data_IF_877111074353
#
_entry.id   IF_877111074353
#
_cell.length_a   1.000
_cell.length_b   1.000
_cell.length_c   1.000
_cell.angle_alpha   90.00
_cell.angle_beta   90.00
_cell.angle_gamma   90.00
#
_symmetry.space_group_name_H-M   'P 1'
#
loop_
_entity.id
_entity.type
_entity.pdbx_description
1 polymer ?
#
# COMPACT_ATOMS: atom_id res chain seq x y z
N UNK A 1 74.18 -23.70 39.80
CA UNK A 1 72.90 -24.46 39.35
C UNK A 1 72.06 -23.54 39.78
N UNK A 2 71.05 -22.49 39.35
CA UNK A 2 69.95 -22.13 40.03
C UNK A 2 68.83 -22.40 38.74
N UNK A 3 68.36 -22.95 39.01
CA UNK A 3 66.65 -23.43 38.58
C UNK A 3 65.60 -22.19 38.83
N UNK A 4 65.81 -21.37 37.51
CA UNK A 4 64.30 -20.34 37.75
C UNK A 4 63.38 -21.27 37.13
N UNK A 5 61.97 -21.03 37.74
CA UNK A 5 60.75 -21.75 37.83
C UNK A 5 59.73 -20.52 37.37
N UNK A 6 59.36 -20.22 35.84
CA UNK A 6 58.49 -19.76 35.01
C UNK A 6 56.95 -20.17 35.61
N UNK A 7 57.07 -19.12 36.35
CA UNK A 7 54.67 -19.22 36.79
C UNK A 7 54.75 -18.53 36.00
N UNK A 8 53.01 -19.27 34.75
CA UNK A 8 52.43 -18.70 34.03
C UNK A 8 51.51 -18.26 34.45
N UNK A 9 51.05 -17.24 34.75
CA UNK A 9 50.24 -16.37 35.17
C UNK A 9 48.72 -16.71 33.70
N UNK A 10 48.04 -17.26 33.58
CA UNK A 10 46.73 -17.44 33.13
C UNK A 10 45.35 -16.32 33.15
N UNK A 11 45.98 -15.09 32.62
CA UNK A 11 44.71 -14.32 32.56
C UNK A 11 43.59 -15.06 31.97
N UNK A 12 42.58 -15.27 32.79
CA UNK A 12 41.03 -15.31 32.18
C UNK A 12 40.19 -13.83 31.85
N UNK A 13 40.47 -14.10 30.73
CA UNK A 13 39.38 -12.92 30.18
C UNK A 13 37.85 -13.46 30.17
N UNK A 14 37.21 -12.98 31.28
CA UNK A 14 35.54 -12.67 31.57
C UNK A 14 35.29 -12.05 30.30
N UNK A 15 34.81 -12.60 29.20
CA UNK A 15 33.73 -11.84 28.39
C UNK A 15 32.17 -11.82 29.47
N UNK A 16 32.08 -10.62 30.15
CA UNK A 16 30.87 -9.91 30.52
C UNK A 16 30.00 -9.63 29.11
N UNK A 17 29.25 -10.61 28.75
CA UNK A 17 28.24 -10.14 27.83
C UNK A 17 27.53 -8.92 28.86
N UNK A 18 27.42 -7.99 28.28
CA UNK A 18 26.44 -7.20 28.71
C UNK A 18 24.77 -7.23 27.77
N UNK A 19 24.36 -7.60 28.37
CA UNK A 19 22.69 -7.59 28.42
C UNK A 19 22.27 -6.22 28.54
N UNK A 20 22.37 -5.64 27.27
CA UNK A 20 21.37 -4.03 27.65
C UNK A 20 20.22 -4.27 27.94
N UNK A 21 19.67 -4.41 29.28
CA UNK A 21 18.61 -4.61 29.74
C UNK A 21 18.25 -2.42 29.50
N UNK A 22 17.28 -2.52 28.43
CA UNK A 22 16.66 -1.18 27.86
C UNK A 22 16.30 -0.93 29.45
N UNK A 23 16.61 0.45 30.13
CA UNK A 23 16.19 1.08 30.87
C UNK A 23 14.54 1.39 30.09
N UNK A 24 13.52 0.90 30.98
CA UNK A 24 12.75 1.49 31.15
C UNK A 24 11.88 2.82 31.11
N UNK A 25 11.59 3.67 30.21
CA UNK A 25 11.87 5.50 30.47
C UNK A 25 10.22 5.53 29.79
N UNK A 26 9.53 6.70 30.09
CA UNK A 26 8.46 6.93 29.70
C UNK A 26 8.52 7.19 28.26
N UNK A 27 9.55 7.77 28.00
CA UNK A 27 9.84 8.15 26.43
C UNK A 27 9.93 6.37 25.66
N UNK A 28 9.40 5.53 26.06
CA UNK A 28 9.82 4.34 25.33
C UNK A 28 8.05 3.87 24.98
N UNK A 29 7.10 4.74 25.35
CA UNK A 29 5.78 4.13 25.63
C UNK A 29 5.10 3.96 24.04
N UNK A 30 4.19 3.14 23.62
CA UNK A 30 3.57 3.16 22.21
C UNK A 30 3.11 4.18 21.66
N UNK A 31 2.17 4.44 22.69
CA UNK A 31 1.77 6.00 22.20
C UNK A 31 2.18 7.00 22.29
N UNK A 32 3.24 7.18 22.42
CA UNK A 32 4.23 8.71 22.37
C UNK A 32 5.59 8.21 21.32
N UNK A 33 5.23 7.26 20.77
CA UNK A 33 6.11 7.23 19.26
C UNK A 33 5.80 6.69 18.32
N UNK A 34 6.60 6.94 17.22
CA UNK A 34 5.63 5.92 16.15
C UNK A 34 5.72 4.78 15.73
N UNK A 35 4.98 3.83 15.39
CA UNK A 35 5.14 2.26 15.13
C UNK A 35 6.20 2.53 14.14
N UNK A 36 7.41 1.89 14.61
CA UNK A 36 8.43 1.48 13.41
C UNK A 36 8.13 -0.04 12.48
N UNK A 37 7.87 0.39 11.47
CA UNK A 37 7.85 -0.52 10.66
C UNK A 37 8.40 -1.07 9.48
N UNK A 38 8.63 -2.20 9.33
CA UNK A 38 10.15 -2.62 7.76
C UNK A 38 8.93 -3.66 7.06
N UNK A 39 9.81 -3.46 5.67
CA UNK A 39 9.26 -4.46 4.71
C UNK A 39 11.01 -4.67 4.34
N UNK A 40 11.38 -6.43 4.00
CA UNK A 40 12.76 -6.50 3.32
C UNK A 40 12.36 -7.05 2.36
N UNK A 41 12.46 -6.21 0.96
CA UNK A 41 12.32 -7.16 -0.24
C UNK A 41 13.37 -7.85 -0.90
N UNK A 42 14.35 -7.65 -0.48
CA UNK A 42 15.73 -8.94 -0.78
C UNK A 42 16.16 -9.71 0.10
N UNK A 43 15.23 -9.80 0.78
CA UNK A 43 14.91 -11.28 2.28
C UNK A 43 13.62 -12.18 1.87
N UNK A 44 12.85 -11.86 0.52
CA UNK A 44 12.10 -12.38 -0.15
C UNK A 44 12.46 -13.97 0.21
N UNK A 45 11.06 -14.84 0.45
CA UNK A 45 11.51 -16.56 0.51
C UNK A 45 10.09 -17.26 0.56
N UNK A 46 10.52 -18.45 -0.96
CA UNK A 46 9.23 -18.82 -1.38
C UNK A 46 7.59 -18.02 -1.99
N UNK A 47 8.47 -16.74 -2.26
CA UNK A 47 7.16 -15.89 -2.68
C UNK A 47 6.72 -14.40 -1.60
N UNK A 48 7.25 -14.67 -0.60
CA UNK A 48 6.98 -13.64 0.71
C UNK A 48 7.86 -13.37 1.13
N UNK A 49 7.45 -11.66 1.48
CA UNK A 49 7.95 -10.63 2.01
C UNK A 49 7.99 -10.64 3.73
N UNK A 50 9.12 -10.46 4.42
CA UNK A 50 9.61 -10.31 5.54
C UNK A 50 8.54 -9.23 5.98
N UNK A 51 7.64 -8.77 7.40
CA UNK A 51 7.63 -7.62 7.65
C UNK A 51 8.17 -7.79 9.18
N UNK A 52 8.35 -6.87 9.81
CA UNK A 52 8.66 -6.18 11.21
C UNK A 52 8.04 -5.24 11.82
N UNK A 53 7.34 -5.45 13.04
CA UNK A 53 6.03 -3.95 13.43
C UNK A 53 6.88 -4.32 14.76
N UNK A 54 7.86 -3.21 15.16
CA UNK A 54 8.40 -2.18 16.80
C UNK A 54 7.06 -1.41 17.28
N UNK A 55 5.91 -1.72 17.66
CA UNK A 55 5.18 -0.30 18.35
C UNK A 55 5.35 0.18 19.32
N UNK A 56 6.35 0.08 19.42
CA UNK A 56 7.32 0.40 21.36
C UNK A 56 6.68 -0.02 22.65
N UNK A 57 7.13 0.12 23.71
CA UNK A 57 6.42 0.05 24.96
C UNK A 57 4.64 -0.28 25.24
N UNK A 58 4.15 -1.40 25.25
CA UNK A 58 2.98 -1.33 26.27
C UNK A 58 2.69 -1.29 27.66
N UNK A 59 1.48 -0.77 28.10
CA UNK A 59 1.44 -1.08 29.77
C UNK A 59 0.32 -2.14 29.75
N UNK A 60 0.09 -2.16 28.78
CA UNK A 60 -1.26 -3.51 29.25
C UNK A 60 -1.05 -4.80 29.07
N UNK A 61 -1.63 -5.85 30.17
CA UNK A 61 -1.08 -7.37 29.53
C UNK A 61 -1.45 -8.07 28.47
N UNK A 62 -2.31 -7.06 27.62
CA UNK A 62 -3.20 -7.68 26.75
C UNK A 62 -3.60 -7.18 25.38
N UNK A 63 -2.81 -7.20 24.07
CA UNK A 63 -3.68 -6.39 23.25
C UNK A 63 -3.58 -7.09 21.77
N UNK A 64 -4.29 -6.35 21.05
CA UNK A 64 -4.96 -6.54 19.94
C UNK A 64 -3.90 -6.51 18.82
N UNK A 65 -3.50 -7.21 17.43
CA UNK A 65 -2.98 -7.16 16.79
C UNK A 65 -3.81 -7.32 15.35
N UNK A 66 -4.27 -6.60 14.23
CA UNK A 66 -4.93 -7.11 13.22
C UNK A 66 -4.17 -6.19 11.68
N UNK A 67 -4.68 -7.19 10.36
CA UNK A 67 -4.98 -6.77 9.48
C UNK A 67 -6.13 -6.56 8.96
N UNK A 68 -6.32 -5.18 7.89
CA UNK A 68 -7.35 -4.91 7.76
C UNK A 68 -8.40 -6.21 7.06
N UNK A 69 -9.41 -6.23 7.30
CA UNK A 69 -10.80 -6.94 6.94
C UNK A 69 -11.30 -6.31 5.61
N UNK A 70 -11.41 -5.32 5.45
CA UNK A 70 -11.96 -3.99 4.94
C UNK A 70 -11.28 -3.12 4.25
N UNK A 71 -11.16 -2.58 3.28
CA UNK A 71 -10.05 -1.05 3.28
C UNK A 71 -11.35 0.15 2.75
N UNK A 72 -10.67 1.46 2.44
CA UNK A 72 -11.64 2.26 1.66
C UNK A 72 -11.82 2.00 0.04
N UNK A 73 -12.65 2.47 -0.58
CA UNK A 73 -12.68 2.02 -1.82
C UNK A 73 -12.88 0.93 -2.31
N UNK A 74 -12.55 -0.55 -1.59
CA UNK A 74 -13.03 -1.88 -2.05
C UNK A 74 -14.18 -2.31 -2.16
N UNK A 75 -15.54 -1.65 -1.27
CA UNK A 75 -16.71 -2.15 -0.98
C UNK A 75 -16.63 -3.52 -0.69
N UNK A 76 -15.33 -4.25 -0.35
CA UNK A 76 -15.39 -5.75 -0.72
C UNK A 76 -15.09 -6.40 1.07
N UNK A 77 -14.99 -7.60 1.22
CA UNK A 77 -14.08 -8.19 2.47
C UNK A 77 -12.94 -8.78 1.94
N UNK A 78 -11.90 -8.42 1.77
CA UNK A 78 -10.65 -8.31 1.62
C UNK A 78 -10.15 -9.74 2.44
N UNK A 79 -9.87 -9.57 3.31
CA UNK A 79 -9.57 -10.54 5.02
C UNK A 79 -7.76 -10.49 4.96
N UNK A 80 -7.03 -9.12 4.67
CA UNK A 80 -5.77 -9.40 4.23
C UNK A 80 -5.02 -10.22 5.29
N UNK A 81 -5.17 -10.52 6.48
CA UNK A 81 -5.07 -11.59 7.76
C UNK A 81 -4.78 -12.94 6.93
N UNK A 82 -5.92 -13.32 5.94
CA UNK A 82 -5.21 -14.56 5.27
C UNK A 82 -3.78 -14.14 4.79
N UNK A 83 -2.97 -13.84 4.01
CA UNK A 83 -2.05 -13.83 3.08
C UNK A 83 -0.85 -13.61 4.17
N UNK A 84 -1.45 -13.49 5.81
CA UNK A 84 -0.11 -13.84 6.84
C UNK A 84 0.23 -15.34 7.11
N UNK A 85 1.57 -15.57 7.29
CA UNK A 85 2.17 -16.43 8.09
C UNK A 85 3.10 -16.96 8.49
N UNK A 86 3.35 -17.49 9.56
CA UNK A 86 4.32 -17.15 10.80
C UNK A 86 4.23 -16.35 11.31
N UNK A 87 3.20 -15.66 11.91
CA UNK A 87 2.85 -14.69 12.38
C UNK A 87 4.07 -14.65 14.25
N UNK A 88 4.34 -14.17 14.97
CA UNK A 88 5.30 -14.23 16.16
C UNK A 88 5.30 -13.11 16.87
N UNK A 89 4.75 -12.83 17.83
CA UNK A 89 5.27 -11.60 19.28
C UNK A 89 6.67 -12.32 20.00
N UNK A 90 7.54 -11.27 19.70
CA UNK A 90 8.69 -11.34 20.81
C UNK A 90 8.69 -10.48 21.52
N UNK A 91 9.62 -11.15 22.52
CA UNK A 91 9.77 -10.07 24.03
C UNK A 91 11.26 -9.31 23.37
N UNK A 92 11.99 -8.58 24.29
CA UNK A 92 13.32 -8.04 24.44
C UNK A 92 14.71 -8.70 24.48
N UNK A 93 13.89 -10.04 24.75
CA UNK A 93 14.78 -10.97 25.15
C UNK A 93 14.72 -12.36 23.65
N UNK A 94 14.07 -11.71 22.54
CA UNK A 94 14.19 -12.31 21.41
C UNK A 94 12.64 -13.88 21.85
N UNK A 95 12.26 -13.62 23.13
CA UNK A 95 11.82 -15.24 23.56
C UNK A 95 10.09 -14.73 23.03
N UNK A 96 9.45 -15.90 22.23
CA UNK A 96 7.81 -15.66 22.27
C UNK A 96 7.16 -15.68 22.93
N UNK A 97 5.96 -14.62 22.73
CA UNK A 97 5.17 -14.29 23.45
C UNK A 97 3.79 -15.15 23.12
N UNK A 98 2.71 -15.67 24.10
CA UNK A 98 1.87 -16.08 24.04
C UNK A 98 0.93 -15.53 22.77
N UNK A 99 0.97 -16.24 21.70
CA UNK A 99 -0.58 -15.06 20.82
C UNK A 99 -1.28 -15.95 20.67
N UNK A 100 -2.42 -15.83 19.97
CA UNK A 100 -3.67 -16.48 19.40
C UNK A 100 -4.29 -16.10 18.20
N UNK A 101 -4.45 -16.81 17.14
CA UNK A 101 -5.25 -15.87 15.99
C UNK A 101 -6.58 -16.23 16.66
N UNK A 102 -7.49 -15.04 16.38
CA UNK A 102 -9.18 -15.27 17.03
C UNK A 102 -10.09 -14.93 16.00
N UNK A 103 -9.68 -14.58 14.55
CA UNK A 103 -10.23 -14.40 13.63
C UNK A 103 -9.48 -14.64 12.23
N UNK A 104 -10.12 -14.27 11.05
CA UNK A 104 -8.64 -14.24 9.90
C UNK A 104 -7.83 -13.50 10.04
N UNK A 105 -7.81 -12.20 10.78
CA UNK A 105 -7.30 -10.66 10.50
C UNK A 105 -6.33 -10.51 11.82
N UNK A 106 -6.87 -11.22 13.06
CA UNK A 106 -6.32 -11.16 14.20
C UNK A 106 -5.89 -11.46 15.08
N UNK A 107 -5.30 -11.22 15.96
CA UNK A 107 -4.18 -11.80 16.82
C UNK A 107 -4.51 -11.11 18.29
N UNK A 108 -4.36 -12.02 18.95
CA UNK A 108 -4.44 -11.46 20.85
C UNK A 108 -2.62 -12.18 21.05
N UNK A 109 -2.10 -11.12 21.72
CA UNK A 109 -0.84 -11.27 22.56
C UNK A 109 -1.09 -10.65 24.03
N UNK A 110 -0.91 -12.01 24.84
CA UNK A 110 -0.56 -11.85 25.98
C UNK A 110 0.34 -11.73 26.65
N UNK A 111 0.64 -10.88 27.43
CA UNK A 111 2.51 -10.71 28.36
C UNK A 111 2.69 -9.25 27.51
N UNK A 112 2.00 -8.49 27.07
CA UNK A 112 2.23 -7.27 25.92
C UNK A 112 3.08 -6.33 26.40
N UNK A 113 3.06 -6.21 27.99
CA UNK A 113 3.71 -5.36 28.69
C UNK A 113 5.48 -5.88 28.15
N UNK A 114 5.53 -7.15 27.65
CA UNK A 114 6.86 -7.40 27.19
C UNK A 114 7.30 -7.49 26.37
N UNK A 115 6.39 -6.78 25.28
CA UNK A 115 6.13 -6.97 23.75
C UNK A 115 7.32 -5.93 23.10
N UNK A 116 8.53 -6.66 22.30
CA UNK A 116 9.44 -6.09 21.54
C UNK A 116 8.88 -6.18 20.14
N UNK A 117 8.38 -6.72 19.57
CA UNK A 117 7.95 -6.61 18.26
C UNK A 117 7.06 -7.79 17.86
N UNK A 118 6.43 -7.49 16.35
CA UNK A 118 5.41 -9.18 16.13
C UNK A 118 6.63 -8.86 14.62
N UNK A 119 6.85 -10.41 14.54
CA UNK A 119 6.89 -10.23 12.59
C UNK A 119 5.99 -11.82 12.21
N UNK A 120 6.01 -11.38 10.73
CA UNK A 120 5.18 -12.40 9.83
C UNK A 120 5.70 -12.31 8.33
N UNK A 121 5.44 -13.17 7.72
CA UNK A 121 5.55 -13.31 6.36
C UNK A 121 4.11 -12.80 5.69
N UNK A 122 4.07 -12.15 4.53
CA UNK A 122 3.26 -11.61 3.85
C UNK A 122 3.61 -12.41 2.29
N UNK A 123 2.08 -13.24 1.98
CA UNK A 123 2.43 -13.55 0.71
C UNK A 123 1.54 -13.15 -0.06
N UNK A 124 1.29 -12.91 -1.26
CA UNK A 124 1.14 -11.54 -1.95
C UNK A 124 -0.89 -12.27 -2.61
N UNK A 125 -1.35 -11.35 -3.46
CA UNK A 125 -2.51 -11.09 -3.94
C UNK A 125 -2.95 -12.08 -5.39
N UNK A 126 -1.82 -11.71 -6.16
CA UNK A 126 -1.42 -12.08 -7.72
C UNK A 126 -1.68 -13.20 -8.09
N UNK A 127 -1.04 -13.76 -7.39
CA UNK A 127 -0.69 -15.42 -8.52
C UNK A 127 -0.92 -16.29 -7.30
N UNK A 128 -2.02 -16.35 -6.36
CA UNK A 128 -2.61 -17.06 -5.20
C UNK A 128 -3.45 -18.37 -5.92
N UNK A 129 -2.82 -19.69 -5.65
CA UNK A 129 -3.76 -20.70 -6.34
C UNK A 129 -4.75 -20.59 -5.62
N UNK A 130 -5.89 -20.60 -6.24
CA UNK A 130 -7.25 -20.39 -6.40
C UNK A 130 -7.55 -21.63 -6.03
N UNK A 131 -7.49 -22.40 -4.49
CA UNK A 131 -8.15 -23.45 -3.93
C UNK A 131 -9.77 -23.06 -3.47
N UNK A 132 -10.50 -23.20 -4.80
CA UNK A 132 -12.11 -23.57 -4.69
C UNK A 132 -12.88 -22.04 -4.15
N UNK A 133 -12.29 -21.66 -2.43
CA UNK A 133 -13.49 -21.32 -2.00
C UNK A 133 -13.05 -19.88 -1.16
N UNK A 134 -11.77 -19.37 -2.07
CA UNK A 134 -11.18 -17.87 -2.04
C UNK A 134 -11.79 -16.86 -3.03
N UNK A 135 -12.44 -16.03 -2.87
CA UNK A 135 -12.79 -14.88 -3.59
C UNK A 135 -11.64 -14.07 -3.91
N UNK A 136 -10.89 -13.89 -5.13
CA UNK A 136 -10.04 -13.03 -5.62
C UNK A 136 -9.98 -11.89 -4.94
N UNK A 137 -8.79 -11.21 -4.59
CA UNK A 137 -9.01 -9.92 -4.03
C UNK A 137 -9.04 -9.15 -5.34
N UNK A 138 -9.74 -8.08 -5.30
CA UNK A 138 -9.64 -7.06 -6.32
C UNK A 138 -8.60 -6.37 -6.79
N UNK A 139 -7.81 -6.76 -8.34
CA UNK A 139 -6.11 -6.42 -8.56
C UNK A 139 -6.28 -4.67 -8.08
N UNK A 140 -6.40 -3.99 -8.12
CA UNK A 140 -5.95 -2.66 -7.06
C UNK A 140 -5.39 -2.41 -5.94
N UNK A 141 -6.25 -2.89 -5.27
CA UNK A 141 -6.07 -3.19 -3.93
C UNK A 141 -5.25 -4.62 -3.67
N UNK A 142 -4.99 -5.27 -4.05
CA UNK A 142 -3.96 -6.61 -3.99
C UNK A 142 -2.67 -5.67 -4.07
N UNK A 143 -2.00 -6.94 -3.89
CA UNK A 143 -0.43 -7.20 -3.55
C UNK A 143 0.50 -8.28 -4.52
N UNK A 144 1.25 -7.34 -5.14
CA UNK A 144 2.47 -8.29 -6.04
C UNK A 144 4.06 -8.43 -5.50
N UNK A 145 4.36 -9.82 -5.23
CA UNK A 145 5.68 -10.13 -4.47
C UNK A 145 6.23 -11.08 -6.12
N UNK A 146 7.02 -10.20 -6.63
CA UNK A 146 7.82 -11.42 -7.83
C UNK A 146 9.28 -10.56 -7.92
N UNK A 147 10.03 -11.36 -8.14
CA UNK A 147 11.79 -11.30 -8.70
C UNK A 147 12.27 -9.41 -8.98
N UNK A 148 11.53 -9.17 -10.36
CA UNK A 148 11.09 -8.35 -11.00
C UNK A 148 10.46 -6.84 -10.52
N UNK A 149 9.47 -7.26 -9.79
CA UNK A 149 8.36 -6.01 -9.20
C UNK A 149 7.75 -6.63 -8.00
N UNK A 150 7.67 -5.39 -7.36
CA UNK A 150 6.75 -5.47 -5.93
C UNK A 150 5.53 -4.33 -6.22
N UNK A 151 3.94 -4.83 -5.67
CA UNK A 151 3.05 -3.88 -5.83
C UNK A 151 2.61 -3.88 -4.15
N UNK A 152 3.27 -3.06 -3.89
CA UNK A 152 2.97 -3.05 -1.94
C UNK A 152 1.82 -1.81 -1.22
N UNK A 153 0.63 -2.18 -1.56
CA UNK A 153 -0.25 -1.97 -0.99
C UNK A 153 -0.91 -2.12 0.06
N UNK A 154 -0.42 -1.33 0.85
CA UNK A 154 0.89 -1.10 2.64
C UNK A 154 -0.49 -1.81 3.79
N UNK A 155 -2.15 -1.59 2.85
CA UNK A 155 -2.93 -1.86 4.00
C UNK A 155 -2.89 -4.03 4.02
N UNK A 156 -2.65 -4.42 2.77
CA UNK A 156 -1.95 -5.80 3.11
C UNK A 156 -0.88 -6.72 3.74
N UNK A 157 0.20 -5.58 3.89
CA UNK A 157 1.54 -5.76 4.47
C UNK A 157 1.64 -5.34 5.93
N UNK A 158 1.43 -3.93 6.23
CA UNK A 158 1.43 -3.79 7.57
C UNK A 158 -0.04 -3.61 8.64
N UNK A 159 0.03 -4.51 9.32
CA UNK A 159 -1.48 -4.11 10.65
C UNK A 159 -1.03 -3.41 11.54
N UNK A 160 -2.29 -2.97 12.45
CA UNK A 160 -2.44 -2.25 13.32
C UNK A 160 -2.41 -2.98 14.67
N UNK A 161 -2.28 -2.46 15.84
CA UNK A 161 -3.08 -2.33 17.25
C UNK A 161 -3.94 -1.72 17.54
N UNK A 162 -5.00 -2.21 17.84
CA UNK A 162 -6.65 -1.48 18.18
C UNK A 162 -5.96 -0.24 18.84
N UNK A 163 -5.13 -0.40 19.75
CA UNK A 163 -5.26 0.87 20.90
C UNK A 163 -4.30 2.05 19.80
N UNK A 164 -3.73 1.65 19.23
CA UNK A 164 -2.33 2.40 18.20
C UNK A 164 -2.82 2.92 16.73
N UNK A 165 -4.22 2.62 16.33
CA UNK A 165 -4.51 2.94 15.00
C UNK A 165 -4.66 3.79 14.52
N UNK A 166 -4.75 5.11 15.68
CA UNK A 166 -4.32 6.74 15.33
C UNK A 166 -2.96 7.19 15.64
N UNK A 167 -1.93 6.07 15.93
CA UNK A 167 -0.50 6.64 16.10
C UNK A 167 0.50 7.14 14.70
N UNK A 168 1.26 6.93 14.82
CA UNK A 168 2.27 7.67 13.66
C UNK A 168 3.34 6.29 13.26
N UNK A 169 3.46 6.50 12.07
CA UNK A 169 4.18 5.20 11.60
C UNK A 169 5.54 5.74 11.02
N UNK A 170 6.60 5.26 11.30
CA UNK A 170 7.76 4.97 10.53
C UNK A 170 7.94 3.91 9.73
N UNK A 171 7.77 3.86 8.64
CA UNK A 171 8.36 2.72 7.50
C UNK A 171 9.53 2.42 6.85
N UNK A 172 10.60 1.41 6.91
CA UNK A 172 11.50 1.24 6.37
C UNK A 172 11.22 0.23 5.21
N UNK A 173 11.37 0.08 3.89
CA UNK A 173 11.24 -0.72 2.82
C UNK A 173 12.76 -0.71 2.41
N UNK A 174 13.39 -1.66 2.43
CA UNK A 174 14.90 -2.29 1.83
C UNK A 174 14.73 -3.38 0.39
N UNK A 175 15.03 -2.99 -0.98
CA UNK A 175 14.96 -3.33 -1.78
C UNK A 175 16.11 -3.06 -2.67
N UNK A 176 16.43 -3.92 -3.37
CA UNK A 176 17.38 -3.80 -4.89
C UNK A 176 17.85 -2.35 -5.00
N UNK A 177 19.18 -2.18 -5.10
CA UNK A 177 19.52 -1.02 -5.49
C UNK A 177 19.25 -0.61 -7.07
N UNK A 178 19.41 -1.41 -7.91
CA UNK A 178 18.74 -1.56 -9.41
C UNK A 178 16.91 -1.01 -9.55
N UNK A 179 16.23 -1.03 -8.55
CA UNK A 179 14.76 -0.75 -8.71
C UNK A 179 14.61 0.69 -8.49
N UNK A 180 13.51 0.86 -9.41
CA UNK A 180 13.20 2.34 -9.34
C UNK A 180 12.07 1.90 -8.34
N UNK A 181 11.41 3.17 -7.68
CA UNK A 181 10.20 3.00 -6.72
C UNK A 181 9.47 4.46 -6.97
N UNK A 182 8.25 3.77 -6.33
CA UNK A 182 7.17 5.40 -6.92
C UNK A 182 6.21 5.04 -5.26
N UNK A 183 5.89 6.32 -4.78
CA UNK A 183 4.57 6.62 -3.91
C UNK A 183 4.37 7.66 -3.58
N UNK A 184 3.04 8.12 -3.51
CA UNK A 184 3.21 9.40 -2.84
C UNK A 184 3.32 10.12 -1.60
N UNK A 185 3.58 8.94 -0.77
CA UNK A 185 4.30 9.28 0.54
C UNK A 185 5.26 9.78 0.86
N UNK A 186 5.96 10.49 0.83
CA UNK A 186 7.31 11.63 0.53
C UNK A 186 8.14 10.34 1.74
N UNK A 187 9.27 10.51 1.12
CA UNK A 187 10.34 9.84 1.14
C UNK A 187 11.17 10.75 2.88
N UNK A 188 11.67 10.11 3.64
CA UNK A 188 12.60 10.79 4.81
C UNK A 188 13.48 10.65 4.64
N UNK A 189 14.24 9.82 3.95
CA UNK A 189 15.56 9.70 3.57
C UNK A 189 15.85 8.24 2.87
N UNK A 190 17.44 8.01 2.80
CA UNK A 190 17.74 6.60 1.92
C UNK A 190 18.86 6.61 2.87
N UNK A 191 19.33 5.00 2.67
CA UNK A 191 20.34 4.84 3.21
C UNK A 191 20.90 3.24 2.29
N UNK A 192 22.02 3.41 1.83
CA UNK A 192 22.94 2.24 1.00
C UNK A 192 23.07 1.42 2.49
N UNK A 193 22.92 -0.10 2.32
CA UNK A 193 24.00 -1.04 2.89
C UNK A 193 25.68 -0.40 2.01
N UNK A 194 26.63 -1.72 3.10
CA UNK A 194 28.03 -1.65 3.11
C UNK A 194 28.47 -1.54 1.35
N UNK A 195 27.87 -2.70 0.87
CA UNK A 195 28.14 -3.08 -0.60
C UNK A 195 27.56 -2.67 -1.63
N UNK A 196 26.59 -1.35 -1.61
CA UNK A 196 25.74 -0.72 -2.00
C UNK A 196 24.70 -1.48 -3.23
N UNK A 197 24.48 -2.81 -2.89
CA UNK A 197 23.86 -3.61 -3.22
C UNK A 197 22.06 -3.20 -3.00
N UNK A 198 21.65 -3.22 -1.96
CA UNK A 198 20.37 -2.63 -1.20
C UNK A 198 20.52 -1.22 -1.04
N UNK A 199 19.29 -0.84 -1.04
CA UNK A 199 18.82 0.84 -0.65
C UNK A 199 17.67 1.12 0.12
N UNK A 200 17.65 0.94 1.58
CA UNK A 200 16.70 0.88 2.63
C UNK A 200 15.88 2.58 2.14
N UNK A 201 14.91 2.68 1.80
CA UNK A 201 14.16 3.98 2.10
C UNK A 201 13.00 4.18 3.32
N UNK A 202 13.38 5.34 3.95
CA UNK A 202 12.44 5.59 5.26
C UNK A 202 11.15 6.45 5.06
N UNK A 203 10.09 6.23 5.37
CA UNK A 203 8.54 7.07 5.30
C UNK A 203 8.18 7.58 6.32
N UNK A 204 7.60 8.38 6.72
CA UNK A 204 6.48 8.92 7.66
C UNK A 204 5.12 9.39 7.43
N UNK A 205 4.22 8.18 8.40
CA UNK A 205 2.95 8.80 7.97
C UNK A 205 2.03 9.10 9.16
N UNK A 206 1.58 10.28 9.33
CA UNK A 206 0.81 10.61 10.79
C UNK A 206 -0.08 9.40 11.35
N UNK A 207 -0.75 8.56 10.83
CA UNK A 207 -1.39 7.59 11.34
C UNK A 207 -1.75 6.28 10.01
N UNK A 208 -2.33 4.93 10.93
CA UNK A 208 -2.32 4.42 10.02
C UNK A 208 -3.25 4.63 8.97
N UNK A 209 -4.25 5.08 8.29
CA UNK A 209 -4.80 5.43 7.54
C UNK A 209 -3.98 6.44 6.41
N UNK A 210 -2.98 7.29 6.56
CA UNK A 210 -1.83 8.00 5.92
C UNK A 210 -1.01 7.11 5.35
N UNK A 211 -0.56 5.58 6.41
CA UNK A 211 0.36 4.95 5.58
C UNK A 211 -0.84 3.90 4.71
N UNK A 212 -1.48 3.67 4.76
CA UNK A 212 -2.38 2.50 3.59
C UNK A 212 -2.97 3.35 2.69
N UNK A 213 -3.09 5.00 2.60
CA UNK A 213 -3.67 5.33 1.93
C UNK A 213 -1.99 5.37 0.74
N UNK A 214 -1.11 5.43 0.73
CA UNK A 214 -0.05 5.29 -0.19
C UNK A 214 0.37 4.40 -0.32
N UNK A 215 -0.19 3.62 -1.57
CA UNK A 215 0.83 2.77 -2.34
C UNK A 215 1.59 2.95 -2.53
N UNK A 216 2.74 1.32 -2.86
CA UNK A 216 3.67 1.43 -3.86
C UNK A 216 4.14 0.37 -4.40
N UNK A 217 5.01 1.18 -5.63
CA UNK A 217 5.76 -0.18 -6.27
C UNK A 217 7.25 0.16 -6.90
N UNK A 218 7.72 -0.82 -6.49
CA UNK A 218 8.95 -1.14 -6.52
C UNK A 218 9.44 -2.06 -7.69
N UNK A 219 10.47 -1.83 -8.54
CA UNK A 219 10.81 -2.81 -9.59
C UNK A 219 11.56 -2.19 -10.58
N UNK A 220 11.28 -3.08 -11.74
CA UNK A 220 12.01 -1.77 -13.20
C UNK A 220 11.03 -1.36 -14.00
N UNK A 221 10.82 -0.22 -13.04
CA UNK A 221 9.53 0.61 -13.64
C UNK A 221 10.24 1.82 -14.97
N UNK A 222 9.16 2.20 -15.66
CA UNK A 222 9.04 3.08 -16.76
C UNK A 222 9.08 4.24 -15.74
N UNK A 223 9.24 5.14 -15.68
CA UNK A 223 8.82 6.88 -14.79
C UNK A 223 8.86 7.63 -15.84
N UNK A 224 7.45 8.39 -16.08
CA UNK A 224 7.94 9.63 -16.33
C UNK A 224 7.10 11.02 -15.59
N UNK A 225 7.85 12.48 -15.10
CA UNK A 225 7.92 13.19 -14.40
C UNK A 225 7.43 14.58 -15.00
N UNK A 226 6.04 15.34 -14.65
CA UNK A 226 5.82 16.51 -15.56
C UNK A 226 4.82 17.25 -14.64
N UNK A 227 4.09 18.03 -14.95
CA UNK A 227 3.41 19.01 -14.16
C UNK A 227 2.23 19.56 -15.63
N UNK A 228 1.27 19.70 -14.52
CA UNK A 228 0.09 20.08 -14.90
C UNK A 228 -0.41 21.18 -13.83
N UNK A 229 -1.03 22.24 -14.74
CA UNK A 229 -1.64 23.46 -13.82
C UNK A 229 -1.25 23.35 -12.62
N UNK A 230 -0.12 23.32 -12.12
CA UNK A 230 0.42 23.11 -10.43
C UNK A 230 0.95 21.92 -9.98
N UNK A 231 0.27 21.05 -10.13
CA UNK A 231 0.27 19.35 -10.41
C UNK A 231 1.45 18.85 -10.47
N UNK A 232 2.12 17.97 -9.82
CA UNK A 232 3.22 17.40 -9.90
C UNK A 232 2.49 16.01 -10.01
N UNK A 233 2.95 15.61 -11.73
CA UNK A 233 2.51 13.79 -11.96
C UNK A 233 3.68 13.20 -12.18
N UNK A 234 3.47 12.03 -11.36
CA UNK A 234 4.65 10.88 -11.36
C UNK A 234 3.49 9.31 -12.12
N UNK A 235 4.20 9.52 -13.77
CA UNK A 235 3.43 8.27 -14.12
C UNK A 235 4.45 7.11 -14.01
N UNK A 236 4.53 6.56 -13.23
CA UNK A 236 4.91 5.63 -13.16
C UNK A 236 4.09 3.73 -13.74
N UNK A 237 4.84 3.27 -14.35
CA UNK A 237 4.32 1.93 -15.63
C UNK A 237 5.36 0.86 -15.64
N UNK A 238 4.52 -0.19 -15.02
CA UNK A 238 5.31 -2.11 -15.20
C UNK A 238 4.45 -2.44 -16.19
N UNK A 239 5.44 -2.98 -17.23
CA UNK A 239 4.94 -3.86 -18.40
C UNK A 239 5.87 -5.29 -17.99
N UNK A 240 5.89 -5.93 -18.20
CA UNK A 240 6.25 -7.20 -17.82
C UNK A 240 7.10 -7.72 -19.11
N UNK A 241 6.59 -7.70 -20.07
CA UNK A 241 6.96 -8.07 -21.74
C UNK A 241 7.25 -6.64 -21.96
N UNK A 242 7.62 -5.00 -21.61
CA UNK A 242 8.08 -3.92 -21.75
C UNK A 242 7.23 -3.71 -23.35
N UNK A 243 5.85 -4.01 -23.72
CA UNK A 243 4.87 -3.68 -24.49
C UNK A 243 4.46 -2.15 -24.75
N UNK A 244 4.57 -1.82 -23.41
CA UNK A 244 4.04 0.07 -23.46
C UNK A 244 5.03 0.59 -22.27
N UNK A 245 5.07 1.71 -22.28
CA UNK A 245 5.87 2.35 -21.72
C UNK A 245 5.25 3.55 -21.18
N UNK A 246 5.74 4.46 -19.88
CA UNK A 246 5.41 5.75 -19.40
C UNK A 246 5.56 6.77 -20.59
N UNK A 247 6.18 6.58 -21.12
CA UNK A 247 6.23 7.76 -22.18
C UNK A 247 5.20 7.57 -23.61
N UNK A 248 5.12 6.16 -23.88
CA UNK A 248 4.22 6.29 -24.59
C UNK A 248 3.03 6.28 -24.28
N UNK A 249 2.50 6.75 -22.71
CA UNK A 249 1.16 7.16 -22.57
C UNK A 249 1.11 8.38 -21.89
N UNK A 250 2.08 8.77 -21.54
CA UNK A 250 2.88 10.48 -21.03
C UNK A 250 1.82 11.31 -21.62
N UNK A 251 1.69 11.70 -22.79
CA UNK A 251 0.76 12.81 -23.83
C UNK A 251 -0.90 12.20 -23.48
N UNK A 252 -1.44 10.68 -23.25
CA UNK A 252 -2.57 10.96 -23.10
C UNK A 252 -2.98 11.25 -21.59
N UNK A 253 -2.42 10.94 -20.76
CA UNK A 253 -2.23 11.49 -19.09
C UNK A 253 -1.88 13.01 -19.13
N UNK A 254 -1.41 13.47 -19.67
CA UNK A 254 -0.69 14.71 -19.97
C UNK A 254 -2.33 15.87 -20.49
N UNK A 255 -3.01 15.37 -21.11
CA UNK A 255 -4.36 15.85 -21.64
C UNK A 255 -5.21 15.34 -21.01
N UNK A 256 -5.59 14.37 -20.57
CA UNK A 256 -6.57 14.01 -19.75
C UNK A 256 -6.14 14.80 -18.32
N UNK A 257 -5.50 15.28 -18.03
CA UNK A 257 -5.23 15.80 -16.21
C UNK A 257 -5.39 16.99 -16.73
N UNK A 258 -5.01 17.45 -17.50
CA UNK A 258 -5.05 19.00 -18.56
C UNK A 258 -6.68 19.31 -18.36
N UNK A 259 -7.38 18.60 -18.95
CA UNK A 259 -9.00 18.59 -19.19
C UNK A 259 -9.34 18.95 -18.41
N UNK A 260 -9.18 18.00 -17.09
CA UNK A 260 -9.98 17.68 -15.96
C UNK A 260 -9.43 18.89 -14.74
N UNK A 261 -8.24 19.09 -14.81
CA UNK A 261 -7.96 20.31 -14.16
C UNK A 261 -8.87 21.88 -14.84
N UNK A 262 -8.89 22.26 -16.27
CA UNK A 262 -9.55 23.14 -16.38
C UNK A 262 -11.04 22.53 -16.37
N UNK A 263 -11.92 21.80 -16.25
CA UNK A 263 -12.73 21.40 -15.88
C UNK A 263 -13.31 21.97 -14.40
N UNK A 264 -12.25 21.44 -13.74
CA UNK A 264 -12.46 21.45 -11.85
C UNK A 264 -12.63 23.49 -11.74
N UNK A 265 -11.76 23.76 -12.94
CA UNK A 265 -11.63 24.98 -12.33
C UNK A 265 -10.23 25.47 -11.19
N UNK A 266 -11.35 26.42 -10.34
CA UNK A 266 -10.04 27.26 -9.11
C UNK A 266 -10.15 25.81 -8.08
N UNK A 267 -10.70 25.00 -8.05
CA UNK A 267 -10.50 23.69 -6.98
C UNK A 267 -8.75 23.37 -7.01
N UNK A 268 -8.07 23.18 -6.07
CA UNK A 268 -6.94 22.54 -6.31
C UNK A 268 -6.93 21.93 -4.54
N UNK A 269 -7.08 20.66 -4.48
CA UNK A 269 -7.15 19.99 -3.34
C UNK A 269 -5.57 18.86 -3.10
N UNK A 270 -4.65 18.97 -4.39
CA UNK A 270 -3.56 18.68 -4.35
C UNK A 270 -2.48 19.14 -5.38
N UNK A 271 -1.40 19.10 -4.78
CA UNK A 271 0.05 19.74 -5.56
C UNK A 271 0.89 18.53 -6.34
N UNK A 272 0.32 17.31 -6.09
CA UNK A 272 1.00 16.06 -6.26
C UNK A 272 -0.50 15.01 -6.62
N UNK A 273 0.41 14.41 -7.84
CA UNK A 273 -0.81 13.34 -7.63
C UNK A 273 0.23 11.67 -8.74
N UNK A 274 0.39 10.80 -8.06
CA UNK A 274 0.91 9.43 -8.69
C UNK A 274 0.17 8.70 -9.57
N UNK A 275 0.38 8.13 -10.71
CA UNK A 275 0.08 6.89 -11.72
C UNK A 275 0.36 6.07 -11.44
N UNK A 276 0.26 4.85 -10.37
CA UNK A 276 0.61 3.54 -10.60
C UNK A 276 0.24 2.57 -11.46
N UNK A 277 0.71 2.10 -12.79
CA UNK A 277 0.10 1.21 -13.57
C UNK A 277 0.74 0.27 -13.52
N UNK A 278 0.18 -0.83 -13.10
CA UNK A 278 0.21 -2.28 -13.40
C UNK A 278 0.06 -3.00 -14.45
N UNK A 279 0.61 -3.26 -15.78
CA UNK A 279 0.02 -3.67 -17.18
C UNK A 279 -0.08 -5.63 -17.03
N UNK A 280 -0.84 -6.17 -16.22
CA UNK A 280 -0.95 -7.55 -16.54
C UNK A 280 -0.81 -8.54 -17.51
N UNK A 281 0.33 -9.24 -17.69
CA UNK A 281 0.61 -10.04 -19.36
C UNK A 281 -0.84 -10.93 -19.45
N UNK A 282 -1.53 -11.42 -18.08
CA UNK A 282 -2.88 -12.23 -18.55
C UNK A 282 -2.30 -13.91 -18.42
N UNK A 283 -1.13 -13.98 -18.26
CA UNK A 283 -0.49 -14.94 -17.79
C UNK A 283 -0.88 -15.69 -15.99
N UNK A 284 -0.66 -16.77 -15.74
CA UNK A 284 -1.01 -17.68 -14.39
C UNK A 284 -0.60 -16.81 -13.35
N UNK A 285 0.56 -16.51 -13.19
CA UNK A 285 0.64 -15.60 -12.02
C UNK A 285 0.66 -14.09 -12.52
N UNK A 286 -0.29 -13.44 -13.17
CA UNK A 286 -0.67 -12.47 -13.35
C UNK A 286 -1.72 -11.81 -12.80
N UNK A 287 -2.15 -10.67 -12.12
CA UNK A 287 -3.81 -10.29 -11.74
C UNK A 287 -4.42 -10.12 -12.54
N UNK A 288 -5.97 -10.62 -12.56
CA UNK A 288 -7.14 -10.76 -13.71
C UNK A 288 -8.41 -9.77 -13.30
N UNK A 289 -8.16 -9.14 -12.25
CA UNK A 289 -9.12 -7.95 -11.74
C UNK A 289 -8.73 -6.85 -12.70
N UNK A 290 -9.67 -6.04 -13.32
CA UNK A 290 -9.00 -5.16 -14.44
C UNK A 290 -10.19 -4.10 -13.59
N UNK A 291 -9.18 -2.62 -13.66
CA UNK A 291 -9.90 -1.15 -12.67
C UNK A 291 -8.50 -0.60 -12.56
N UNK A 292 -8.79 0.34 -11.31
CA UNK A 292 -8.04 1.02 -10.41
C UNK A 292 -8.96 1.17 -8.78
N UNK A 293 -7.86 1.90 -8.05
CA UNK A 293 -8.31 1.91 -6.63
C UNK A 293 -7.46 3.77 -6.15
N UNK A 294 -8.76 4.56 -5.51
CA UNK A 294 -8.53 5.73 -5.61
C UNK A 294 -7.40 6.19 -4.30
N UNK A 295 -6.79 7.28 -4.02
CA UNK A 295 -6.47 7.68 -2.68
C UNK A 295 -6.00 8.92 -2.69
N UNK A 296 -5.52 9.72 -1.89
CA UNK A 296 -5.83 10.89 -2.12
C UNK A 296 -4.89 11.82 -2.79
N UNK A 297 -3.70 10.99 -3.28
CA UNK A 297 -2.63 12.19 -3.90
C UNK A 297 -1.81 10.57 -4.96
N UNK A 298 -3.23 9.71 -4.99
CA UNK A 298 -2.42 8.66 -6.18
C UNK A 298 -3.31 7.82 -6.47
N UNK A 299 -3.25 7.24 -7.81
CA UNK A 299 -4.07 5.41 -7.93
C UNK A 299 -3.28 4.66 -7.90
N UNK A 300 -3.69 3.34 -7.60
CA UNK A 300 -3.32 2.13 -8.58
C UNK A 300 -4.26 1.68 -9.41
N UNK A 301 -3.55 1.52 -10.89
CA UNK A 301 -4.49 0.99 -12.06
C UNK A 301 -3.36 -0.25 -12.27
N UNK A 302 -4.67 -1.40 -12.54
CA UNK A 302 -4.70 -2.94 -13.25
C UNK A 302 -4.85 -2.92 -14.48
N UNK A 303 -4.02 -2.59 -15.12
CA UNK A 303 -4.32 -2.74 -16.68
C UNK A 303 -4.14 -3.92 -17.65
N UNK A 304 -4.48 -3.97 -19.10
CA UNK A 304 -4.63 -5.13 -19.83
C UNK A 304 -3.13 -4.61 -21.01
N UNK A 305 -1.83 -5.78 -20.51
CA UNK A 305 -0.57 -5.11 -21.33
C UNK A 305 -0.76 -5.40 -22.98
N UNK A 306 -1.72 -6.46 -23.37
CA UNK A 306 -1.64 -7.00 -24.64
C UNK A 306 -2.62 -5.87 -25.38
N UNK A 307 -3.51 -4.91 -24.83
CA UNK A 307 -4.52 -3.76 -25.14
C UNK A 307 -3.44 -3.27 -26.43
N UNK A 308 -4.27 -2.94 -27.43
CA UNK A 308 -3.55 -2.03 -28.50
C UNK A 308 -3.30 -0.44 -27.80
N UNK A 309 -2.44 0.37 -28.19
CA UNK A 309 -2.21 1.67 -28.06
C UNK A 309 -3.35 2.83 -27.74
N UNK A 310 -4.23 2.50 -28.31
CA UNK A 310 -5.66 3.39 -28.57
C UNK A 310 -6.71 2.68 -27.71
N UNK A 311 -6.45 1.49 -26.99
CA UNK A 311 -7.63 0.97 -26.09
C UNK A 311 -6.70 1.21 -24.89
N UNK A 312 -5.49 0.75 -24.55
CA UNK A 312 -4.97 1.31 -23.24
C UNK A 312 -4.90 3.11 -23.16
N UNK A 313 -4.75 3.69 -24.37
CA UNK A 313 -4.76 5.18 -24.14
C UNK A 313 -6.52 5.45 -23.64
N UNK A 314 -7.33 5.08 -24.57
CA UNK A 314 -8.84 5.22 -23.52
C UNK A 314 -9.20 4.49 -22.05
N UNK A 315 -8.53 3.33 -21.72
CA UNK A 315 -8.74 3.35 -20.80
C UNK A 315 -8.11 3.70 -19.91
N UNK A 316 -6.54 4.51 -19.82
CA UNK A 316 -6.17 5.38 -19.05
C UNK A 316 -7.21 6.38 -18.39
N UNK A 317 -7.58 6.78 -19.29
CA UNK A 317 -8.48 7.85 -19.57
C UNK A 317 -9.96 7.71 -18.51
N UNK A 318 -10.66 6.64 -19.03
CA UNK A 318 -12.01 6.23 -18.29
C UNK A 318 -11.64 5.90 -17.15
N UNK A 319 -10.64 5.37 -16.90
CA UNK A 319 -10.17 4.60 -14.99
C UNK A 319 -9.53 5.47 -14.24
N UNK A 320 -8.39 6.56 -14.57
CA UNK A 320 -7.73 7.20 -14.25
C UNK A 320 -8.48 8.77 -14.12
N UNK A 321 -8.84 8.84 -14.87
CA UNK A 321 -9.97 9.89 -14.59
C UNK A 321 -11.23 9.72 -13.95
N UNK A 322 -11.54 8.94 -13.69
CA UNK A 322 -12.46 8.68 -12.44
C UNK A 322 -11.78 8.65 -11.16
N UNK A 323 -10.72 7.93 -11.01
CA UNK A 323 -10.01 7.90 -9.85
C UNK A 323 -9.67 9.44 -9.61
N UNK A 324 -8.93 10.05 -10.08
CA UNK A 324 -8.75 11.49 -9.88
C UNK A 324 -10.01 12.48 -9.64
N UNK A 325 -11.10 12.39 -10.25
CA UNK A 325 -12.08 13.23 -8.89
C UNK A 325 -12.37 12.62 -7.65
N UNK A 326 -12.09 11.71 -7.62
CA UNK A 326 -12.21 11.53 -6.35
C UNK A 326 -11.15 12.01 -5.06
N UNK A 327 -10.46 12.64 -5.27
CA UNK A 327 -9.99 14.05 -5.11
C UNK A 327 -10.76 14.75 -4.41
N UNK A 328 -12.54 15.38 -5.06
CA UNK A 328 -13.49 15.98 -4.67
C UNK A 328 -14.20 15.53 -3.30
N UNK A 329 -14.54 14.35 -4.16
CA UNK A 329 -15.54 13.11 -3.32
C UNK A 329 -15.19 11.83 -3.44
N UNK A 330 -14.76 10.93 -2.62
CA UNK A 330 -14.98 11.23 -0.99
C UNK A 330 -13.69 11.60 -0.31
N UNK A 331 -12.99 12.31 -0.83
CA UNK A 331 -11.48 12.81 -0.20
C UNK A 331 -11.52 13.93 0.06
N UNK A 332 -12.03 14.73 -0.22
CA UNK A 332 -12.21 16.18 -0.33
C UNK A 332 -13.74 16.57 0.36
N UNK A 333 -14.43 15.97 0.37
CA UNK A 333 -15.92 16.21 1.31
C UNK A 333 -16.18 14.59 1.34
N UNK A 334 -16.56 13.97 2.64
CA UNK A 334 -17.00 12.84 2.85
C UNK A 334 -17.62 12.72 4.68
N UNK A 335 -17.98 11.88 4.72
CA UNK A 335 -18.84 11.57 6.00
C UNK A 335 -17.78 11.13 7.11
N UNK A 336 -17.84 11.24 8.50
CA UNK A 336 -17.61 10.95 9.32
C UNK A 336 -16.70 9.59 9.46
N UNK A 337 -17.85 8.27 9.03
CA UNK A 337 -17.37 6.74 8.84
C UNK A 337 -16.36 6.36 7.86
N UNK A 338 -15.97 7.41 6.73
CA UNK A 338 -14.68 7.41 6.08
C UNK A 338 -13.66 8.17 6.61
N UNK A 339 -13.57 9.36 7.98
CA UNK A 339 -12.85 10.02 7.91
C UNK A 339 -11.98 8.78 8.96
N UNK A 340 -12.92 8.07 9.97
CA UNK A 340 -12.72 7.31 10.94
C UNK A 340 -12.80 5.70 10.70
N UNK A 341 -12.18 5.38 9.18
CA UNK A 341 -12.61 4.42 8.76
C UNK A 341 -12.35 2.83 10.15
N UNK A 342 -13.19 2.40 10.06
CA UNK A 342 -13.29 1.22 10.70
C UNK A 342 -12.78 -0.38 9.88
N UNK A 343 -11.47 -0.63 10.04
CA UNK A 343 -10.90 -1.41 9.09
C UNK A 343 -11.41 -2.73 9.42
N UNK A 344 -11.75 -2.97 10.82
CA UNK A 344 -12.48 -4.50 10.86
C UNK A 344 -13.86 -4.96 11.28
N UNK A 345 -14.39 -3.33 11.12
CA UNK A 345 -16.21 -3.79 11.31
C UNK A 345 -16.77 -2.37 10.46
N UNK A 346 -16.93 -1.83 9.43
CA UNK A 346 -16.57 -0.61 8.80
C UNK A 346 -18.31 -0.78 8.81
N UNK A 347 -18.69 0.60 8.98
CA UNK A 347 -19.92 1.43 8.56
C UNK A 347 -19.99 2.15 6.85
N UNK A 348 -20.86 0.97 6.10
CA UNK A 348 -20.63 1.93 4.78
C UNK A 348 -22.00 2.76 4.34
N UNK A 349 -21.23 4.01 4.23
CA UNK A 349 -22.20 4.99 3.48
C UNK A 349 -23.32 5.28 2.93
N UNK A 350 -24.07 5.94 3.54
CA UNK A 350 -25.53 5.93 2.57
C UNK A 350 -25.59 6.68 1.43
N UNK A 351 -23.95 7.38 1.32
CA UNK A 351 -23.82 8.46 0.28
C UNK A 351 -23.05 7.91 -1.03
N UNK A 352 -22.86 6.70 -0.97
CA UNK A 352 -22.06 5.92 -1.70
C UNK A 352 -22.49 6.33 -3.49
N UNK A 353 -23.49 6.55 -3.64
CA UNK A 353 -24.42 6.98 -4.91
C UNK A 353 -23.70 8.40 -4.88
N UNK A 354 -22.98 8.91 -4.44
CA UNK A 354 -22.50 10.47 -4.92
C UNK A 354 -21.34 10.14 -4.58
N UNK A 355 -20.88 9.16 -3.93
CA UNK A 355 -18.87 9.06 -3.92
C UNK A 355 -18.65 8.64 -5.12
N UNK A 356 -19.77 7.27 -5.81
CA UNK A 356 -19.07 6.44 -6.93
C UNK A 356 -20.05 7.29 -8.10
N UNK A 357 -21.47 7.48 -7.85
CA UNK A 357 -22.38 7.95 -8.90
C UNK A 357 -22.01 9.37 -10.03
N UNK A 358 -22.22 9.97 -8.94
CA UNK A 358 -21.45 11.74 -8.92
C UNK A 358 -19.76 11.51 -9.66
N UNK A 359 -19.20 11.06 -9.15
CA UNK A 359 -17.66 11.00 -9.58
C UNK A 359 -17.50 10.19 -10.89
N UNK A 360 -18.26 9.20 -11.06
CA UNK A 360 -18.26 8.61 -12.70
C UNK A 360 -18.98 9.31 -14.13
N UNK A 361 -20.30 10.17 -12.94
CA UNK A 361 -20.96 11.37 -14.25
C UNK A 361 -19.68 12.19 -14.60
N UNK A 362 -18.88 12.88 -13.65
CA UNK A 362 -17.70 13.67 -13.62
C UNK A 362 -16.79 13.28 -14.28
N UNK A 363 -16.34 12.08 -14.38
CA UNK A 363 -15.18 11.11 -15.40
C UNK A 363 -15.69 11.30 -16.62
N UNK A 364 -17.01 11.22 -17.05
CA UNK A 364 -17.42 11.00 -18.44
C UNK A 364 -18.31 12.03 -19.19
N UNK A 365 -18.59 13.18 -17.99
CA UNK A 365 -18.89 14.30 -18.79
C UNK A 365 -17.80 15.33 -19.20
N UNK A 366 -16.74 15.20 -18.14
CA UNK A 366 -15.66 16.03 -18.85
C UNK A 366 -14.79 15.96 -19.71
N UNK A 367 -15.35 14.47 -20.21
CA UNK A 367 -14.47 14.34 -21.42
C UNK A 367 -15.35 15.07 -22.57
N UNK A 368 -16.21 14.53 -22.89
CA UNK A 368 -17.09 15.84 -23.97
C UNK A 368 -16.90 17.53 -23.67
N UNK A 369 -17.45 17.76 -22.76
CA UNK A 369 -16.97 19.04 -22.17
C UNK A 369 -15.92 19.66 -22.35
N UNK A 370 -14.71 19.10 -22.71
CA UNK A 370 -13.16 19.70 -22.93
C UNK A 370 -13.10 18.85 -24.35
N UNK A 371 -13.93 18.52 -25.04
CA UNK A 371 -13.52 17.91 -26.23
C UNK A 371 -13.03 16.90 -26.84
N UNK A 372 -12.62 15.87 -25.73
CA UNK A 372 -11.71 14.19 -25.67
C UNK A 372 -12.41 13.36 -26.34
N UNK A 373 -14.09 13.52 -25.93
CA UNK A 373 -14.83 12.67 -26.78
C UNK A 373 -16.22 13.04 -26.88
N UNK A 374 -17.00 12.72 -28.22
CA UNK A 374 -17.94 13.16 -28.86
C UNK A 374 -18.88 13.06 -28.70
N UNK A 375 -19.90 14.09 -28.11
CA UNK A 375 -21.46 13.50 -27.69
C UNK A 375 -21.83 12.58 -28.06
N UNK A 376 -22.13 11.99 -29.24
CA UNK A 376 -22.85 10.64 -29.29
C UNK A 376 -22.11 9.86 -28.75
N UNK A 377 -20.90 9.47 -28.68
CA UNK A 377 -20.53 8.05 -27.27
C UNK A 377 -20.54 8.76 -26.50
N UNK A 378 -20.66 9.89 -25.86
CA UNK A 378 -21.03 10.38 -23.99
C UNK A 378 -22.51 9.66 -24.22
N UNK A 379 -23.75 10.19 -25.03
CA UNK A 379 -24.66 9.86 -25.20
C UNK A 379 -24.80 7.80 -25.13
N UNK A 380 -24.12 7.19 -25.72
CA UNK A 380 -24.10 5.91 -26.08
C UNK A 380 -23.44 5.46 -24.72
N UNK A 381 -22.56 5.90 -24.06
CA UNK A 381 -21.96 5.28 -22.72
C UNK A 381 -22.80 5.88 -21.56
N UNK A 382 -23.96 6.66 -21.65
CA UNK A 382 -24.74 6.91 -21.09
C UNK A 382 -25.96 6.15 -20.88
N UNK A 383 -26.50 5.92 -21.99
CA UNK A 383 -27.75 4.89 -22.00
C UNK A 383 -26.84 3.25 -21.80
N UNK A 384 -25.73 3.35 -21.88
CA UNK A 384 -24.92 1.94 -21.61
C UNK A 384 -25.51 1.50 -19.88
N UNK A 385 -24.76 2.65 -19.11
CA UNK A 385 -25.00 2.86 -17.73
C UNK A 385 -26.52 2.98 -17.07
N UNK A 386 -27.51 3.19 -18.26
CA UNK A 386 -28.50 3.17 -17.57
C UNK A 386 -29.66 2.01 -17.65
N UNK A 387 -29.16 1.05 -19.22
CA UNK A 387 -29.82 -0.01 -19.24
C UNK A 387 -28.61 -1.02 -18.38
N UNK A 388 -27.41 -0.87 -17.80
CA UNK A 388 -26.94 -1.60 -17.13
C UNK A 388 -28.00 -1.65 -15.64
N UNK A 389 -28.21 0.08 -14.70
CA UNK A 389 -28.92 -0.17 -13.33
C UNK A 389 -29.70 -0.73 -13.33
N UNK A 390 -30.39 -1.30 -14.83
CA UNK A 390 -32.04 -1.53 -14.30
C UNK A 390 -31.73 -3.21 -13.89
N UNK A 391 -31.00 -3.21 -13.96
CA UNK A 391 -30.69 -4.91 -13.42
C UNK A 391 -30.68 -5.07 -12.01
N UNK A 392 -30.45 -4.17 -11.35
CA UNK A 392 -30.14 -3.69 -10.10
C UNK A 392 -31.00 -3.94 -9.35
N UNK A 393 -31.58 -3.99 -8.00
CA UNK A 393 -32.83 -3.81 -7.32
C UNK A 393 -32.15 -2.45 -6.81
N UNK A 394 -33.32 -1.56 -6.63
CA UNK A 394 -33.20 0.23 -6.31
C UNK A 394 -34.21 0.12 -5.00
N UNK A 395 -34.52 -0.64 -4.31
CA UNK A 395 -35.81 -0.93 -3.43
C UNK A 395 -35.52 -1.34 -2.26
#
# INVERSE_FOLDING_TARGET
MNKVRLAIIGLGLMITACSSTKIKTNDDLAVHNPIQSTIDLTSVVDDKAPVTIDPGRFTEDEVIFRLPRVIQGSYEVSNFGRYIENFTALDYDGKVLPSKKIDLNSWTISDAEHLDKVTYFVNDTYDIERNGDISPIFSPEGTNISPDNYVLNLHGFIGYFDSLKNSSYTLNVTAPADFEHTSALQSTGETSNSDGSNITTSYFAPRYFDLTDNPMMYGHLDVERFMVDGINIELSVYSPNKVHTAKSIKETVYEMMKAQKAYLGDIHTTDHYDIILFLSDGEKDSPRGFGALEHQKSTVAVLREWSSKDYLAKSVIDVVGHEFFHIVTPLGIHSEDIQYFDYNDPTFSKHLWMYEGVTEYFAQHFQVYEGLESENDFYITMSHKINVSKRFDDT
#
